data_IF_436815302232
#
_entry.id   IF_436815302232
#
_cell.length_a   1.000
_cell.length_b   1.000
_cell.length_c   1.000
_cell.angle_alpha   90.00
_cell.angle_beta   90.00
_cell.angle_gamma   90.00
#
_symmetry.space_group_name_H-M   'P 1'
#
loop_
_entity.id
_entity.type
_entity.pdbx_description
1 polymer ?
#
# COMPACT_ATOMS: atom_id res chain seq x y z
N UNK A 1 -8.88 -19.99 1.44
CA UNK A 1 -7.57 -19.28 1.36
C UNK A 1 -6.43 -19.31 -0.07
N UNK A 2 -7.40 -19.85 -0.98
CA UNK A 2 -6.77 -19.11 -2.39
C UNK A 2 -6.74 -18.03 -2.68
N UNK A 3 -8.39 -17.24 -2.39
CA UNK A 3 -8.82 -15.95 -2.57
C UNK A 3 -7.50 -15.05 -2.01
N UNK A 4 -7.42 -15.42 -0.63
CA UNK A 4 -6.15 -14.42 0.17
C UNK A 4 -4.63 -14.56 -0.72
N UNK A 5 -4.51 -15.40 -0.86
CA UNK A 5 -3.06 -15.23 -1.65
C UNK A 5 -3.17 -14.79 -2.81
N UNK A 6 -4.18 -14.80 -3.99
CA UNK A 6 -4.39 -13.82 -5.01
C UNK A 6 -4.47 -12.34 -4.84
N UNK A 7 -5.34 -12.05 -3.96
CA UNK A 7 -5.52 -10.84 -3.40
C UNK A 7 -3.62 -10.38 -3.10
N UNK A 8 -3.52 -10.61 -1.65
CA UNK A 8 -2.20 -10.58 -1.95
C UNK A 8 -0.65 -10.57 -2.96
N UNK A 9 -0.88 -11.86 -3.68
CA UNK A 9 -0.08 -11.42 -4.58
C UNK A 9 -0.20 -10.53 -5.99
N UNK A 10 -1.43 -10.15 -5.69
CA UNK A 10 -1.74 -9.22 -6.92
C UNK A 10 -1.28 -7.77 -6.12
N UNK A 11 -1.46 -7.53 -4.92
CA UNK A 11 -1.17 -5.82 -4.22
C UNK A 11 0.74 -6.16 -4.20
N UNK A 12 1.71 -7.22 -3.84
CA UNK A 12 2.72 -7.18 -3.82
C UNK A 12 3.32 -7.17 -5.11
N UNK A 13 2.94 -7.52 -6.07
CA UNK A 13 3.30 -7.60 -7.58
C UNK A 13 3.16 -6.18 -7.97
N UNK A 14 2.24 -5.17 -7.30
CA UNK A 14 2.32 -4.05 -7.67
C UNK A 14 3.18 -3.08 -6.73
N UNK A 15 3.53 -3.29 -5.87
CA UNK A 15 4.15 -2.98 -5.01
C UNK A 15 5.62 -3.17 -5.50
N UNK A 16 6.30 -4.01 -5.54
CA UNK A 16 7.49 -4.97 -6.11
C UNK A 16 7.96 -4.33 -7.20
N UNK A 17 7.01 -3.93 -8.70
CA UNK A 17 7.49 -3.16 -9.67
C UNK A 17 7.26 -1.78 -9.81
N UNK A 18 6.68 -1.04 -8.67
CA UNK A 18 6.95 0.18 -8.49
C UNK A 18 8.02 0.99 -8.26
N UNK A 19 8.35 2.41 -8.94
CA UNK A 19 9.27 3.18 -7.99
C UNK A 19 9.04 3.92 -7.00
N UNK A 20 7.85 4.07 -6.63
CA UNK A 20 7.40 5.04 -5.74
C UNK A 20 7.09 4.00 -4.12
N UNK A 21 6.58 3.10 -4.54
CA UNK A 21 6.48 2.17 -3.27
C UNK A 21 7.40 1.03 -2.67
N UNK A 22 7.90 0.67 -1.51
CA UNK A 22 8.38 -0.06 -1.02
C UNK A 22 7.51 -0.59 -0.03
N UNK A 23 8.18 -2.39 -0.03
CA UNK A 23 7.64 -3.46 1.39
C UNK A 23 8.72 -3.82 1.97
N UNK A 24 9.45 -3.21 3.03
CA UNK A 24 10.56 -3.45 4.27
C UNK A 24 10.49 -5.03 4.57
N UNK A 25 9.16 -6.18 4.19
CA UNK A 25 9.36 -7.08 4.69
C UNK A 25 10.39 -8.40 3.98
N UNK A 26 10.80 -8.95 4.82
CA UNK A 26 11.46 -10.20 4.04
C UNK A 26 10.44 -10.64 2.93
N UNK A 27 10.42 -11.40 1.82
CA UNK A 27 9.34 -11.82 0.86
C UNK A 27 8.86 -13.36 1.58
N UNK A 28 10.00 -14.47 2.20
CA UNK A 28 9.05 -15.38 2.87
C UNK A 28 8.68 -14.81 4.14
N UNK A 29 8.14 -13.52 4.65
CA UNK A 29 7.43 -13.62 6.04
C UNK A 29 6.86 -12.84 5.91
N UNK A 30 6.49 -12.14 4.45
CA UNK A 30 5.38 -11.49 4.02
C UNK A 30 3.49 -12.05 4.21
N UNK A 31 3.24 -11.26 5.05
CA UNK A 31 1.67 -11.49 5.48
C UNK A 31 0.44 -11.46 4.24
N UNK A 32 -0.09 -12.67 3.90
CA UNK A 32 -1.69 -12.37 3.45
C UNK A 32 -2.72 -11.40 3.73
N UNK A 33 -2.29 -11.25 4.96
CA UNK A 33 -3.61 -10.33 5.41
C UNK A 33 -3.65 -8.73 5.86
N UNK A 34 -2.27 -8.99 5.86
CA UNK A 34 -1.55 -7.57 6.54
C UNK A 34 0.09 -6.72 5.71
N UNK A 35 -0.39 -6.20 4.94
CA UNK A 35 0.16 -5.22 3.94
C UNK A 35 1.09 -4.55 4.16
N UNK A 36 1.91 -4.19 5.32
CA UNK A 36 2.24 -2.79 4.91
C UNK A 36 3.31 -2.18 3.75
N UNK A 37 3.07 -1.45 3.04
CA UNK A 37 4.01 -0.29 2.10
C UNK A 37 4.36 1.09 2.80
N UNK A 38 5.45 1.32 1.96
CA UNK A 38 5.93 3.03 2.17
C UNK A 38 5.66 4.00 1.09
N UNK A 39 5.88 4.93 0.70
CA UNK A 39 6.51 5.61 -0.25
C UNK A 39 8.01 5.53 -0.23
N UNK A 40 8.71 5.73 -1.48
CA UNK A 40 9.95 6.08 -0.61
C UNK A 40 10.38 7.77 -1.24
N UNK A 41 11.15 8.10 -0.25
CA UNK A 41 11.68 9.41 0.49
C UNK A 41 12.80 9.83 -1.21
N UNK A 42 13.08 11.06 -1.12
CA UNK A 42 13.69 11.82 -2.18
C UNK A 42 15.04 11.17 -2.48
N UNK A 43 15.53 10.81 -0.92
CA UNK A 43 16.88 9.60 -1.09
C UNK A 43 16.80 8.27 -1.45
N UNK A 44 15.47 7.98 -1.66
CA UNK A 44 15.45 6.46 -2.39
C UNK A 44 15.04 5.31 -1.05
N UNK A 45 15.00 6.22 0.62
CA UNK A 45 14.42 5.48 0.85
C UNK A 45 13.07 5.63 1.81
N UNK A 46 12.78 4.77 2.55
CA UNK A 46 11.62 4.88 2.95
C UNK A 46 11.17 5.82 3.93
N UNK A 47 9.73 5.92 3.12
CA UNK A 47 8.87 7.43 3.86
C UNK A 47 8.03 6.86 5.69
N UNK A 48 9.32 6.65 6.73
CA UNK A 48 8.38 6.29 7.58
C UNK A 48 7.76 7.48 8.65
N UNK A 49 8.48 8.91 8.13
CA UNK A 49 7.57 9.63 9.19
C UNK A 49 5.81 9.84 8.59
N UNK A 50 4.92 9.14 9.74
CA UNK A 50 3.76 9.26 9.54
C UNK A 50 2.78 10.77 9.11
N UNK A 51 3.78 11.80 9.73
CA UNK A 51 3.47 13.45 9.28
C UNK A 51 3.98 14.10 8.78
N UNK A 52 4.55 13.60 7.37
CA UNK A 52 5.16 13.64 6.11
C UNK A 52 3.72 14.41 4.99
N UNK A 53 4.21 15.35 4.37
CA UNK A 53 2.66 15.73 3.47
C UNK A 53 2.54 14.88 2.19
N UNK A 54 3.32 14.01 1.94
CA UNK A 54 2.83 12.84 1.13
C UNK A 54 1.94 11.78 1.54
N UNK A 55 2.51 11.29 2.57
CA UNK A 55 1.37 10.35 3.24
C UNK A 55 0.42 10.77 3.36
N UNK A 56 -0.39 12.04 3.80
CA UNK A 56 -1.36 12.81 4.13
C UNK A 56 -2.14 12.87 2.50
N UNK A 57 -1.27 13.92 1.75
CA UNK A 57 -1.77 13.54 -0.10
C UNK A 57 -2.42 11.96 -0.47
N UNK A 58 -1.32 11.05 -0.35
CA UNK A 58 -1.81 9.81 -0.40
C UNK A 58 -3.27 9.15 0.17
N UNK A 59 -3.07 9.13 1.42
CA UNK A 59 -4.14 8.76 2.44
C UNK A 59 -5.66 9.53 1.90
N UNK A 60 -5.80 11.26 1.60
CA UNK A 60 -6.72 11.76 1.14
C UNK A 60 -7.06 11.39 -0.36
N UNK A 61 -6.43 11.45 -1.45
CA UNK A 61 -6.67 10.71 -2.12
C UNK A 61 -7.33 9.24 -2.54
N UNK A 62 -6.83 8.77 -1.66
CA UNK A 62 -7.49 7.12 -1.67
C UNK A 62 -8.31 7.35 -1.03
N UNK A 63 -8.75 8.28 0.14
CA UNK A 63 -10.23 8.61 0.54
C UNK A 63 -11.43 8.82 -0.07
N UNK A 64 -10.64 9.89 -1.04
CA UNK A 64 -11.74 10.23 -2.32
C UNK A 64 -11.94 9.61 -3.13
N UNK A 65 -11.14 7.78 -3.01
CA UNK A 65 -11.96 7.02 -4.12
C UNK A 65 -12.56 6.06 -3.33
N UNK A 66 -12.99 5.83 -2.12
CA UNK A 66 -13.65 5.12 -1.14
C UNK A 66 -12.60 4.27 -0.60
N UNK A 67 -11.39 4.20 -0.88
CA UNK A 67 -10.55 3.84 0.08
C UNK A 67 -9.78 3.64 1.28
N UNK A 68 -10.64 3.43 1.89
CA UNK A 68 -10.54 3.83 3.71
C UNK A 68 -9.54 2.78 4.17
N UNK A 69 -9.09 3.25 5.97
CA UNK A 69 -8.46 2.58 6.29
C UNK A 69 -7.26 2.21 6.03
N UNK A 70 -5.88 2.63 5.37
CA UNK A 70 -5.47 2.71 4.53
C UNK A 70 -4.08 3.26 5.65
N UNK A 71 -4.26 4.20 6.83
CA UNK A 71 -2.81 4.85 7.42
C UNK A 71 -2.69 3.34 8.39
N UNK A 72 -0.64 3.61 8.31
CA UNK A 72 -0.27 2.84 8.51
C UNK A 72 -0.18 3.17 10.25
N UNK A 73 0.13 2.03 11.21
CA UNK A 73 0.63 2.06 12.83
C UNK A 73 1.33 3.25 13.19
N UNK A 74 0.68 4.40 14.15
CA UNK A 74 1.53 5.11 14.50
C UNK A 74 2.65 5.20 14.57
N UNK A 75 3.41 4.40 15.15
CA UNK A 75 5.01 3.83 15.42
C UNK A 75 5.71 3.40 14.35
N UNK A 76 5.05 3.13 12.92
CA UNK A 76 5.88 2.59 11.74
C UNK A 76 5.74 3.65 10.64
N UNK A 77 4.50 4.01 10.42
CA UNK A 77 3.98 5.23 9.80
C UNK A 77 3.66 4.11 8.31
N UNK A 78 3.75 5.35 7.30
CA UNK A 78 3.67 4.45 6.01
C UNK A 78 1.89 4.12 5.86
N UNK A 79 1.79 3.35 5.52
CA UNK A 79 0.49 2.45 4.76
C UNK A 79 0.36 1.48 5.33
N UNK A 80 -1.00 0.56 5.14
CA UNK A 80 -1.04 -0.60 5.58
C UNK A 80 -2.66 -1.41 4.66
N UNK A 81 -2.37 -2.22 4.17
CA UNK A 81 -4.05 -3.00 3.39
C UNK A 81 -3.91 -4.09 4.26
N UNK A 82 -5.51 -4.46 4.97
CA UNK A 82 -5.96 -5.27 5.44
C UNK A 82 -6.69 -5.61 4.55
N UNK A 83 -6.31 -7.13 4.40
CA UNK A 83 -7.00 -7.79 3.18
C UNK A 83 -7.55 -8.88 3.82
N UNK A 84 -8.42 -8.94 4.68
CA UNK A 84 -9.33 -9.97 5.92
C UNK A 84 -10.04 -10.72 4.91
N UNK A 85 -10.72 -12.09 5.11
CA UNK A 85 -11.53 -13.12 4.34
C UNK A 85 -12.87 -11.81 3.59
N UNK A 86 -13.75 -11.16 4.85
CA UNK A 86 -14.65 -9.92 3.66
C UNK A 86 -13.91 -9.21 2.74
N UNK A 87 -12.62 -8.83 2.68
CA UNK A 87 -12.08 -8.09 1.42
C UNK A 87 -12.38 -8.53 -0.07
N UNK A 88 -13.49 -8.22 -0.44
CA UNK A 88 -12.93 -8.34 -1.93
C UNK A 88 -12.17 -8.55 -2.39
N UNK A 89 -11.50 -9.31 -3.90
CA UNK A 89 -10.86 -9.12 -5.01
C UNK A 89 -10.41 -7.37 -5.45
N UNK A 90 -11.73 -7.22 -5.81
CA UNK A 90 -12.48 -6.28 -6.49
C UNK A 90 -11.75 -4.69 -5.92
N UNK A 91 -12.25 -5.07 -4.13
CA UNK A 91 -11.36 -3.98 -3.84
C UNK A 91 -9.97 -3.73 -3.68
N UNK A 92 -9.21 -4.86 -3.84
CA UNK A 92 -7.43 -4.89 -4.14
C UNK A 92 -7.30 -4.42 -5.40
N UNK A 93 -8.32 -4.70 -6.58
CA UNK A 93 -8.08 -4.20 -7.47
C UNK A 93 -7.99 -2.68 -7.49
N UNK A 94 -8.99 -2.26 -6.81
CA UNK A 94 -9.51 -0.96 -6.80
C UNK A 94 -8.29 -0.03 -6.43
N UNK A 95 -7.28 -0.30 -4.87
CA UNK A 95 -6.33 -0.23 -4.87
C UNK A 95 -5.47 -0.18 -5.77
N UNK A 96 -4.83 -1.38 -6.65
CA UNK A 96 -4.27 -1.46 -7.21
C UNK A 96 -3.58 -0.10 -8.27
N UNK A 97 -5.08 0.27 -9.18
CA UNK A 97 -5.60 0.66 -9.54
C UNK A 97 -4.89 2.38 -9.58
N UNK A 98 -5.53 2.49 -7.87
CA UNK A 98 -4.92 3.76 -7.13
C UNK A 98 -3.65 4.28 -6.91
N UNK A 99 -2.97 2.80 -6.49
CA UNK A 99 -1.30 2.85 -6.47
C UNK A 99 -0.51 3.40 -7.98
N UNK A 100 -0.89 2.93 -8.87
CA UNK A 100 -0.67 3.20 -9.99
C UNK A 100 -0.81 4.81 -10.24
N UNK A 101 -2.40 5.29 -10.60
CA UNK A 101 -2.47 6.07 -10.63
C UNK A 101 -1.49 7.48 -9.78
N UNK A 102 -1.85 6.93 -8.36
CA UNK A 102 -1.05 7.68 -7.73
C UNK A 102 0.66 8.24 -7.80
N UNK A 103 1.24 7.24 -8.39
CA UNK A 103 2.35 7.09 -9.16
C UNK A 103 3.15 8.00 -9.86
N UNK A 104 1.72 7.72 -11.68
CA UNK A 104 1.88 8.58 -12.38
C UNK A 104 1.93 9.84 -11.86
N UNK A 105 1.04 10.47 -11.14
CA UNK A 105 0.98 11.53 -10.90
C UNK A 105 1.91 12.18 -10.00
N UNK A 106 2.90 11.53 -9.27
CA UNK A 106 4.31 12.23 -8.61
C UNK A 106 5.72 11.39 -9.31
N UNK A 107 5.75 10.63 -10.57
CA UNK A 107 6.29 11.40 -11.31
C UNK A 107 6.53 12.13 -12.05
#
# INVERSE_FOLDING_TARGET
EQRNIAKAALLYHCIDNSQLYVNQVDVGCRSRMNIPFFLRGDDGQPLLDATHPRNAAFLEGAKARGLLQLKGHKSVGGMRASLYNAMPLEGVQALVEYLHDFEKAQA
#
